data_IF_734907048781
#
_entry.id   IF_734907048781
#
_cell.length_a   1.000
_cell.length_b   1.000
_cell.length_c   1.000
_cell.angle_alpha   90.00
_cell.angle_beta   90.00
_cell.angle_gamma   90.00
#
_symmetry.space_group_name_H-M   'P 1'
#
loop_
_entity.id
_entity.type
_entity.pdbx_description
1 polymer ?
#
# COMPACT_ATOMS: atom_id res chain seq x y z
N UNK A 1 -7.45 15.53 23.06
CA UNK A 1 -7.73 15.08 21.29
C UNK A 1 -8.74 13.89 21.19
N UNK A 2 -9.86 13.49 20.80
CA UNK A 2 -10.73 12.64 20.96
C UNK A 2 -10.57 11.94 19.71
N UNK A 3 -9.67 10.71 19.85
CA UNK A 3 -9.64 9.39 18.56
C UNK A 3 -10.95 9.13 17.99
N UNK A 4 -11.18 9.85 17.00
CA UNK A 4 -12.64 9.65 16.69
C UNK A 4 -12.41 8.10 15.62
N UNK A 5 -12.92 7.06 16.38
CA UNK A 5 -13.47 5.43 15.98
C UNK A 5 -14.57 5.58 14.90
N UNK A 6 -14.33 5.98 14.26
CA UNK A 6 -15.96 5.87 12.88
C UNK A 6 -15.94 4.20 11.86
N UNK A 7 -17.61 4.31 12.36
CA UNK A 7 -17.73 2.63 12.17
C UNK A 7 -18.48 2.64 10.78
N UNK A 8 -18.07 2.60 9.85
CA UNK A 8 -18.93 2.58 8.31
C UNK A 8 -19.41 1.49 7.78
N UNK A 9 -20.97 1.27 8.47
CA UNK A 9 -21.55 0.29 8.68
C UNK A 9 -22.14 0.18 7.05
N UNK A 10 -21.81 -0.62 5.71
CA UNK A 10 -22.45 -0.45 5.00
C UNK A 10 -23.27 0.33 3.95
N UNK A 11 -23.06 1.98 4.20
CA UNK A 11 -23.18 2.67 3.50
C UNK A 11 -22.17 3.99 3.42
N UNK A 12 -21.35 3.98 2.05
CA UNK A 12 -21.26 5.26 1.49
C UNK A 12 -20.93 6.27 2.72
N UNK A 13 -19.67 6.47 3.16
CA UNK A 13 -19.60 7.84 4.13
C UNK A 13 -20.25 9.01 3.57
N UNK A 14 -21.13 9.32 4.39
CA UNK A 14 -22.01 10.82 4.21
C UNK A 14 -21.05 11.22 3.19
N UNK A 15 -21.10 12.54 2.01
CA UNK A 15 -20.51 13.49 1.68
C UNK A 15 -19.73 14.66 2.73
N UNK A 16 -20.40 14.74 4.19
CA UNK A 16 -19.81 15.54 4.87
C UNK A 16 -18.79 15.15 6.00
N UNK A 17 -18.24 13.61 5.97
CA UNK A 17 -17.23 12.98 6.91
C UNK A 17 -16.04 12.08 6.15
N UNK A 18 -16.10 13.62 5.51
CA UNK A 18 -14.48 14.20 5.06
C UNK A 18 -13.74 14.12 6.25
N UNK A 19 -12.86 12.93 6.44
CA UNK A 19 -11.72 12.63 7.35
C UNK A 19 -10.77 13.59 6.99
N UNK A 20 -10.89 14.75 8.22
CA UNK A 20 -9.92 16.22 8.43
C UNK A 20 -8.85 15.64 8.18
N UNK A 21 -7.75 16.63 8.23
CA UNK A 21 -6.21 16.30 8.32
C UNK A 21 -5.62 15.91 9.61
N UNK A 22 -6.50 14.58 10.63
CA UNK A 22 -6.53 14.22 11.71
C UNK A 22 -6.31 12.61 11.69
N UNK A 23 -5.35 11.88 12.28
CA UNK A 23 -5.28 10.80 12.52
C UNK A 23 -6.63 9.73 12.94
N UNK A 24 -6.96 9.21 11.84
CA UNK A 24 -8.51 8.73 12.53
C UNK A 24 -8.19 6.80 12.56
N UNK A 25 -9.05 6.01 12.85
CA UNK A 25 -9.18 4.97 13.19
C UNK A 25 -10.87 4.48 12.22
N UNK A 26 -10.40 3.46 11.63
CA UNK A 26 -12.33 3.19 10.54
C UNK A 26 -12.02 1.88 10.74
N UNK A 27 -13.25 1.61 10.65
CA UNK A 27 -13.70 0.52 10.42
C UNK A 27 -15.02 -0.06 9.75
N UNK A 28 -14.79 -1.14 8.58
CA UNK A 28 -16.17 -1.25 7.69
C UNK A 28 -16.72 -2.18 8.42
N UNK A 29 -16.59 -3.36 9.09
CA UNK A 29 -17.10 -4.31 9.60
C UNK A 29 -17.76 -5.72 8.50
N UNK A 30 -19.01 -5.79 8.64
CA UNK A 30 -19.70 -7.09 7.54
C UNK A 30 -20.02 -6.26 6.52
N UNK A 31 -19.61 -6.92 4.82
CA UNK A 31 -19.94 -6.12 4.27
C UNK A 31 -18.97 -5.65 3.27
N UNK A 32 -19.84 -5.31 2.19
CA UNK A 32 -18.55 -4.37 1.10
C UNK A 32 -18.48 -3.24 1.53
N UNK A 33 -17.30 -2.34 2.29
CA UNK A 33 -17.22 -1.43 2.56
C UNK A 33 -16.19 -0.53 2.06
N UNK A 34 -16.28 1.01 2.23
CA UNK A 34 -15.68 2.09 1.24
C UNK A 34 -15.10 2.67 2.49
N UNK A 35 -13.70 2.84 2.74
CA UNK A 35 -13.04 3.28 3.60
C UNK A 35 -11.87 4.09 3.53
N UNK A 36 -11.89 5.76 3.66
CA UNK A 36 -10.87 6.98 3.13
C UNK A 36 -10.85 7.60 4.25
N UNK A 37 -8.97 7.48 4.75
CA UNK A 37 -8.61 7.86 5.91
C UNK A 37 -8.40 9.65 5.47
N UNK A 38 -8.12 9.90 4.37
CA UNK A 38 -7.91 11.31 4.35
C UNK A 38 -6.35 11.71 4.08
N UNK A 39 -6.12 12.61 5.26
CA UNK A 39 -4.89 13.27 5.38
C UNK A 39 -4.36 12.61 7.13
N UNK A 40 -3.53 12.29 7.31
CA UNK A 40 -3.07 12.26 8.77
C UNK A 40 -2.49 10.62 8.84
N UNK A 41 -2.00 10.09 9.76
CA UNK A 41 -1.71 8.63 9.94
C UNK A 41 -2.81 7.83 10.24
N UNK A 42 -3.76 6.97 9.18
CA UNK A 42 -4.55 6.70 9.62
C UNK A 42 -4.99 5.32 9.86
N UNK A 43 -5.62 4.80 10.00
CA UNK A 43 -5.24 3.06 10.40
C UNK A 43 -7.24 2.41 9.68
N UNK A 44 -7.05 1.82 8.65
CA UNK A 44 -8.12 1.24 7.98
C UNK A 44 -8.12 -0.55 8.04
N UNK A 45 -9.65 -0.30 9.07
CA UNK A 45 -9.76 -2.14 8.78
C UNK A 45 -10.90 -2.48 7.88
N UNK A 46 -11.44 -3.08 7.00
CA UNK A 46 -12.19 -3.58 6.45
C UNK A 46 -13.05 -4.49 7.05
N UNK A 47 -12.16 -5.50 7.23
CA UNK A 47 -13.04 -6.74 8.15
C UNK A 47 -13.23 -7.71 6.98
N UNK A 48 -14.98 -7.89 6.67
CA UNK A 48 -15.55 -9.14 6.22
C UNK A 48 -16.18 -8.66 5.17
N UNK A 49 -15.78 -9.15 3.81
CA UNK A 49 -16.08 -8.72 2.47
C UNK A 49 -15.37 -8.10 1.77
N UNK A 50 -15.59 -7.92 0.44
CA UNK A 50 -15.06 -6.80 -0.61
C UNK A 50 -14.65 -5.57 -0.34
N UNK A 51 -13.72 -4.94 0.38
CA UNK A 51 -13.80 -3.62 0.85
C UNK A 51 -12.94 -2.87 -0.45
N UNK A 52 -13.12 -1.55 -0.11
CA UNK A 52 -12.27 -0.02 -1.06
C UNK A 52 -11.87 0.31 -0.06
N UNK A 53 -10.20 0.68 0.44
CA UNK A 53 -9.44 0.86 1.52
C UNK A 53 -8.59 2.51 0.79
N UNK A 54 -8.84 3.26 1.20
CA UNK A 54 -7.91 4.59 1.04
C UNK A 54 -6.95 4.99 1.64
N UNK A 55 -5.82 5.23 2.21
CA UNK A 55 -5.16 5.75 3.42
C UNK A 55 -5.35 7.45 3.20
N UNK A 56 -4.73 7.88 1.82
CA UNK A 56 -4.32 9.39 2.14
C UNK A 56 -3.29 9.85 2.12
N UNK A 57 -2.76 11.11 2.05
CA UNK A 57 -1.62 11.74 2.65
C UNK A 57 -1.59 11.15 4.17
N UNK A 58 0.01 10.42 4.32
CA UNK A 58 0.44 10.54 5.47
C UNK A 58 1.16 8.91 5.81
N UNK A 59 1.51 8.60 7.20
CA UNK A 59 1.89 7.14 6.86
C UNK A 59 0.90 6.21 7.16
N UNK A 60 -0.17 5.24 6.33
CA UNK A 60 -1.32 4.57 6.72
C UNK A 60 -0.79 3.08 7.41
N UNK A 61 -1.75 2.69 7.54
CA UNK A 61 -2.15 0.55 8.19
C UNK A 61 -3.32 0.76 7.18
N UNK A 62 -3.14 0.00 6.13
CA UNK A 62 -4.56 -1.00 5.87
C UNK A 62 -4.87 -2.19 6.06
N UNK A 63 -5.85 -2.64 6.53
CA UNK A 63 -5.96 -3.90 6.31
C UNK A 63 -7.61 -4.49 6.13
N UNK A 64 -7.30 -4.81 4.73
CA UNK A 64 -8.54 -5.36 4.00
C UNK A 64 -9.13 -7.11 5.20
N UNK A 65 -8.15 -7.62 5.35
CA UNK A 65 -8.55 -8.98 6.25
C UNK A 65 -9.59 -9.84 4.78
N UNK A 66 -10.52 -9.94 5.38
CA UNK A 66 -11.19 -11.58 4.35
C UNK A 66 -12.07 -10.91 3.46
N UNK A 67 -11.29 -11.41 2.31
CA UNK A 67 -12.28 -11.23 1.00
C UNK A 67 -11.51 -10.53 -0.03
N UNK A 68 -12.11 -10.26 -1.23
CA UNK A 68 -11.39 -9.41 -2.23
C UNK A 68 -11.13 -7.88 -2.22
N UNK A 69 -10.40 -7.60 -1.46
CA UNK A 69 -10.09 -6.16 -0.97
C UNK A 69 -9.25 -5.03 -2.14
N UNK A 70 -9.69 -4.34 -2.56
CA UNK A 70 -8.93 -3.37 -3.35
C UNK A 70 -8.19 -2.23 -2.72
N UNK A 71 -7.06 -1.66 -2.43
CA UNK A 71 -6.40 -0.84 -1.71
C UNK A 71 -5.83 0.04 -2.80
N UNK A 72 -6.68 1.64 -2.38
CA UNK A 72 -6.26 2.30 -4.01
C UNK A 72 -5.63 3.67 -3.15
N UNK A 73 -4.80 3.87 -4.20
CA UNK A 73 -4.33 4.99 -3.42
C UNK A 73 -4.42 6.67 -4.81
N UNK A 74 -4.51 7.47 -4.28
CA UNK A 74 -5.17 8.93 -5.03
C UNK A 74 -3.66 9.50 -5.37
N UNK A 75 -2.59 9.27 -5.39
CA UNK A 75 -1.26 9.90 -5.73
C UNK A 75 -0.20 8.64 -5.17
N UNK A 76 0.85 8.50 -6.13
CA UNK A 76 1.96 7.94 -5.74
C UNK A 76 2.86 9.16 -4.56
N UNK A 77 2.67 10.32 -4.79
CA UNK A 77 3.23 10.85 -3.31
C UNK A 77 2.62 10.83 -2.18
N UNK A 78 1.58 10.25 -2.11
CA UNK A 78 0.69 9.48 -0.45
C UNK A 78 1.95 9.07 0.30
N UNK A 79 2.66 7.85 -0.34
CA UNK A 79 3.16 7.14 0.30
C UNK A 79 4.82 7.10 0.06
N UNK A 80 5.64 8.14 0.01
CA UNK A 80 6.62 8.34 -0.59
C UNK A 80 7.15 7.66 1.04
N UNK A 81 9.09 7.49 0.50
CA UNK A 81 9.82 6.61 2.06
C UNK A 81 9.66 7.69 3.46
N UNK A 82 9.53 9.04 3.37
CA UNK A 82 9.32 9.30 4.77
C UNK A 82 8.13 8.68 5.53
N UNK A 83 6.92 8.32 4.88
CA UNK A 83 6.34 8.00 5.03
C UNK A 83 5.20 6.87 4.70
N UNK A 84 6.04 6.31 3.93
CA UNK A 84 5.12 4.93 3.33
C UNK A 84 4.01 4.42 4.44
N UNK A 85 3.08 3.55 3.26
CA UNK A 85 2.22 2.43 4.13
C UNK A 85 2.54 1.28 4.56
N UNK A 86 1.70 0.91 5.50
CA UNK A 86 1.84 -0.16 5.88
C UNK A 86 0.51 -1.06 5.23
N UNK A 87 0.33 -2.08 4.23
CA UNK A 87 -0.37 -3.40 3.74
C UNK A 87 -0.55 -4.04 4.96
N UNK A 88 -1.37 -5.06 5.77
CA UNK A 88 -1.54 -5.97 6.68
C UNK A 88 -2.74 -7.03 6.10
N UNK A 89 -2.59 -8.07 6.42
CA UNK A 89 -3.02 -9.18 5.99
C UNK A 89 -3.07 -9.18 4.58
N UNK A 90 -2.21 -8.66 3.40
CA UNK A 90 -2.59 -9.17 2.23
C UNK A 90 -2.42 -10.33 1.62
N UNK A 91 -3.65 -10.78 1.02
CA UNK A 91 -4.05 -11.97 0.49
C UNK A 91 -2.93 -11.98 -1.04
N UNK A 92 -1.86 -12.81 -1.15
CA UNK A 92 -1.19 -12.82 -2.17
C UNK A 92 -1.46 -13.71 -2.69
N UNK A 93 -2.27 -15.02 -2.93
CA UNK A 93 -2.82 -16.01 -3.50
C UNK A 93 -4.21 -16.46 -2.90
N UNK A 94 -4.95 -17.24 -4.19
CA UNK A 94 -6.21 -17.59 -4.13
C UNK A 94 -7.26 -16.64 -4.69
N UNK A 95 -8.37 -17.19 -4.21
CA UNK A 95 -10.14 -16.51 -4.40
C UNK A 95 -10.38 -15.65 -3.57
N UNK A 96 -8.78 -14.47 -3.01
CA UNK A 96 -9.49 -13.54 -1.88
C UNK A 96 -7.96 -12.84 -2.39
N UNK A 97 -7.39 -12.69 -3.68
CA UNK A 97 -6.38 -12.29 -4.25
C UNK A 97 -6.47 -10.62 -3.54
N UNK A 98 -6.48 -9.57 -3.18
CA UNK A 98 -5.98 -8.41 -2.78
C UNK A 98 -5.36 -7.22 -3.90
N UNK A 99 -5.80 -6.34 -4.51
CA UNK A 99 -5.04 -5.19 -5.28
C UNK A 99 -5.03 -4.00 -4.67
N UNK A 100 -3.72 -3.68 -5.33
CA UNK A 100 -3.72 -2.63 -4.77
C UNK A 100 -3.25 -1.58 -6.36
N UNK A 101 -4.41 -0.76 -6.17
CA UNK A 101 -4.33 -0.07 -7.16
C UNK A 101 -3.91 1.59 -7.22
N UNK A 102 -3.01 1.90 -8.43
CA UNK A 102 -2.72 2.80 -8.25
C UNK A 102 -3.03 4.14 -9.50
N UNK A 103 -2.94 5.33 -8.76
CA UNK A 103 -3.67 6.02 -9.52
C UNK A 103 -3.19 6.83 -11.03
N UNK A 104 -2.03 5.76 -11.35
CA UNK A 104 -1.94 6.47 -12.78
C UNK A 104 -1.26 5.24 -13.42
N UNK A 105 -1.36 4.66 -14.47
CA UNK A 105 -1.34 3.34 -15.57
C UNK A 105 0.36 3.33 -15.32
N UNK A 106 0.57 2.48 -14.24
CA UNK A 106 2.33 1.77 -14.18
C UNK A 106 1.62 0.78 -14.73
N UNK A 107 2.77 -0.27 -15.22
CA UNK A 107 2.34 -1.75 -15.56
C UNK A 107 2.25 -2.48 -14.72
N UNK A 108 1.18 -3.31 -14.52
CA UNK A 108 0.82 -4.17 -13.80
C UNK A 108 2.07 -5.55 -13.34
N UNK A 109 2.29 -5.48 -11.56
CA UNK A 109 3.72 -6.05 -11.63
C UNK A 109 3.09 -7.29 -10.80
N UNK A 110 3.78 -8.41 -11.43
CA UNK A 110 4.25 -9.66 -11.01
C UNK A 110 5.06 -9.60 -10.24
N UNK A 111 4.69 -9.57 -9.02
CA UNK A 111 6.02 -10.12 -7.53
C UNK A 111 6.30 -11.50 -7.83
N UNK A 112 7.51 -11.53 -8.95
CA UNK A 112 7.96 -13.11 -8.97
C UNK A 112 9.02 -13.38 -7.96
N UNK A 113 9.86 -12.04 -7.77
CA UNK A 113 10.82 -12.44 -6.93
C UNK A 113 11.18 -10.80 -6.80
N UNK A 114 11.90 -10.83 -5.03
CA UNK A 114 12.79 -9.76 -5.23
C UNK A 114 14.04 -9.73 -5.71
N UNK A 115 14.17 -7.88 -5.75
CA UNK A 115 15.36 -7.49 -6.52
C UNK A 115 16.90 -7.32 -5.82
N UNK A 116 16.52 -7.50 -4.59
CA UNK A 116 17.40 -7.75 -3.37
C UNK A 116 16.87 -7.40 -2.00
N UNK A 117 18.02 -7.33 -1.28
CA UNK A 117 17.51 -6.81 0.31
C UNK A 117 18.31 -5.08 0.50
N UNK A 118 18.03 -4.44 0.72
CA UNK A 118 18.27 -3.07 1.34
C UNK A 118 18.94 -2.96 2.36
N UNK A 119 19.86 -2.50 2.82
CA UNK A 119 20.42 -2.21 4.32
C UNK A 119 19.39 -1.51 5.28
N UNK A 120 18.90 -0.34 4.78
CA UNK A 120 18.18 0.49 5.57
C UNK A 120 17.30 1.22 4.47
N UNK A 121 15.98 1.42 4.92
CA UNK A 121 15.27 2.51 4.42
C UNK A 121 15.97 4.24 4.06
N UNK A 122 16.75 3.97 3.43
CA UNK A 122 17.15 5.00 2.91
C UNK A 122 17.26 5.28 1.35
N UNK A 123 17.39 6.22 0.91
CA UNK A 123 17.15 6.40 -0.78
C UNK A 123 18.42 5.84 -1.21
N UNK A 124 19.75 6.04 -0.82
CA UNK A 124 21.12 5.64 -0.87
C UNK A 124 21.07 4.13 -0.80
N UNK A 125 20.33 3.31 0.15
CA UNK A 125 20.59 2.42 0.00
C UNK A 125 19.27 1.21 -0.55
N UNK A 126 18.31 2.19 -0.89
CA UNK A 126 16.70 1.45 -1.67
C UNK A 126 17.59 1.24 -3.09
N UNK A 127 18.27 2.45 -3.86
CA UNK A 127 19.26 3.10 -5.12
C UNK A 127 20.12 1.63 -5.60
N UNK A 128 20.89 0.83 -4.24
CA UNK A 128 21.63 -0.05 -4.86
C UNK A 128 21.19 -1.05 -4.66
N UNK A 129 19.77 -1.29 -4.76
CA UNK A 129 18.88 -2.42 -5.05
C UNK A 129 18.04 -2.45 -6.48
N UNK A 130 17.67 -1.43 -6.13
CA UNK A 130 16.77 -0.62 -7.16
C UNK A 130 17.46 0.33 -8.26
N UNK A 131 18.36 -0.37 -8.62
CA UNK A 131 19.16 0.32 -9.76
C UNK A 131 18.25 0.60 -11.04
N UNK A 132 18.76 1.61 -12.04
CA UNK A 132 18.12 1.96 -12.91
C UNK A 132 18.17 0.93 -14.09
N UNK A 133 18.49 -0.35 -14.14
CA UNK A 133 18.70 -1.27 -15.21
C UNK A 133 17.32 -2.26 -14.49
N UNK A 134 17.19 -2.40 -13.13
CA UNK A 134 16.53 -3.39 -12.52
C UNK A 134 14.79 -2.55 -12.16
N UNK A 135 14.79 -0.89 -11.93
CA UNK A 135 13.49 -0.35 -11.83
C UNK A 135 14.03 0.19 -13.10
N UNK A 136 12.63 0.36 -14.38
CA UNK A 136 12.39 1.15 -15.15
C UNK A 136 11.50 2.25 -14.86
N UNK A 137 11.42 3.01 -15.73
CA UNK A 137 9.87 4.29 -15.60
C UNK A 137 8.91 3.78 -15.64
N UNK A 138 7.76 4.16 -14.81
CA UNK A 138 6.61 3.52 -14.95
C UNK A 138 6.11 1.95 -14.89
N UNK A 139 7.22 1.61 -13.82
CA UNK A 139 7.63 0.11 -13.26
C UNK A 139 7.47 0.12 -11.47
N UNK A 140 6.59 -1.07 -10.92
CA UNK A 140 7.07 -1.23 -9.65
C UNK A 140 8.57 -2.61 -9.41
N UNK A 141 8.89 -2.28 -8.38
CA UNK A 141 9.72 -3.41 -7.96
C UNK A 141 9.52 -3.77 -6.45
N UNK A 142 9.67 -5.08 -6.49
CA UNK A 142 9.97 -5.60 -4.96
C UNK A 142 11.24 -6.13 -4.52
N UNK A 143 11.65 -5.67 -3.14
CA UNK A 143 13.10 -5.73 -2.36
C UNK A 143 12.60 -6.01 -0.74
N UNK A 144 13.62 -6.59 -0.17
CA UNK A 144 13.48 -6.77 1.31
C UNK A 144 14.26 -5.78 2.13
N UNK A 145 13.79 -5.74 3.25
CA UNK A 145 15.00 -4.48 3.82
C UNK A 145 15.67 -5.30 5.23
N UNK A 146 16.61 -5.20 5.37
CA UNK A 146 17.43 -5.50 6.26
C UNK A 146 16.69 -5.41 7.73
N UNK A 147 16.66 -6.69 8.48
CA UNK A 147 16.18 -6.14 9.90
C UNK A 147 14.55 -5.66 10.10
N UNK A 148 14.27 -5.69 8.88
CA UNK A 148 12.28 -5.31 8.72
C UNK A 148 11.80 -6.68 8.31
N UNK A 149 10.79 -6.61 8.30
CA UNK A 149 9.54 -7.86 8.30
C UNK A 149 8.75 -7.29 7.05
N UNK A 150 8.42 -8.57 6.45
CA UNK A 150 7.47 -8.57 5.18
C UNK A 150 8.82 -8.05 3.66
N UNK A 151 7.48 -7.71 2.46
CA UNK A 151 8.23 -7.11 1.62
C UNK A 151 7.71 -5.64 1.08
N UNK A 152 8.79 -4.83 0.72
CA UNK A 152 8.23 -3.56 0.19
C UNK A 152 8.70 -3.63 -1.62
N UNK A 153 7.56 -2.48 -1.51
CA UNK A 153 6.78 -2.27 -3.13
C UNK A 153 7.30 -1.07 -3.18
N UNK A 154 8.40 -0.89 -4.09
CA UNK A 154 8.54 1.01 -4.79
C UNK A 154 7.89 0.63 -6.04
N UNK A 155 7.36 2.29 -6.08
CA UNK A 155 6.39 2.23 -7.70
C UNK A 155 6.79 3.50 -8.16
N UNK A 156 7.23 3.01 -9.18
CA UNK A 156 8.02 4.46 -10.09
C UNK A 156 6.91 4.94 -11.00
N UNK A 157 7.22 6.30 -11.17
CA UNK A 157 5.96 6.56 -12.34
C UNK A 157 6.81 8.21 -13.25
N UNK A 158 8.33 7.86 -13.32
CA UNK A 158 9.07 9.04 -13.61
C UNK A 158 10.60 8.22 -14.28
N UNK A 159 11.66 8.59 -14.07
CA UNK A 159 12.73 8.70 -14.34
C UNK A 159 13.25 6.96 -13.77
N UNK A 160 14.03 6.09 -14.65
CA UNK A 160 14.38 4.73 -14.32
C UNK A 160 15.57 5.29 -12.76
N UNK A 161 15.14 4.20 -11.57
CA UNK A 161 16.32 4.27 -10.69
C UNK A 161 15.22 4.70 -9.90
N UNK A 162 15.45 4.27 -8.42
CA UNK A 162 14.69 4.83 -6.86
C UNK A 162 14.82 6.41 -7.02
N UNK A 163 13.76 7.07 -6.55
CA UNK A 163 13.57 8.40 -6.51
C UNK A 163 12.25 8.60 -5.37
N UNK A 164 13.01 8.84 -4.13
CA UNK A 164 12.42 8.81 -2.51
C UNK A 164 11.67 10.14 -2.32
N UNK A 165 12.01 11.30 -3.19
CA UNK A 165 10.84 12.44 -3.73
C UNK A 165 9.53 12.01 -4.40
N UNK A 166 9.43 11.06 -5.42
CA UNK A 166 8.78 11.10 -6.42
C UNK A 166 7.96 9.50 -6.05
N UNK A 167 8.64 8.33 -6.00
CA UNK A 167 8.44 7.44 -6.04
C UNK A 167 7.73 6.65 -4.95
N UNK A 168 6.63 6.01 -5.00
CA UNK A 168 6.08 5.57 -3.69
C UNK A 168 6.73 4.30 -2.77
N UNK A 169 6.90 3.86 -1.63
CA UNK A 169 7.09 3.18 -1.38
C UNK A 169 5.88 2.57 -0.14
N UNK A 170 5.66 0.87 -0.58
CA UNK A 170 4.71 0.16 0.14
C UNK A 170 4.98 -1.10 0.99
N UNK A 171 4.97 -1.15 2.03
CA UNK A 171 4.84 -2.47 3.47
C UNK A 171 3.90 -3.45 3.15
N UNK A 172 4.50 -4.46 2.56
CA UNK A 172 3.14 -5.60 2.39
C UNK A 172 3.65 -6.01 4.05
N UNK A 173 3.16 -6.37 5.12
CA UNK A 173 3.78 -6.64 6.32
C UNK A 173 3.24 -8.03 6.46
N UNK A 174 4.26 -8.97 7.09
CA UNK A 174 3.10 -10.60 6.55
C UNK A 174 3.47 -11.03 5.17
N UNK A 175 3.53 -10.62 4.43
CA UNK A 175 3.89 -11.05 2.97
C UNK A 175 5.60 -11.14 2.30
N UNK A 176 5.84 -12.18 2.70
CA UNK A 176 7.31 -12.75 1.92
C UNK A 176 6.91 -13.63 0.85
N UNK A 177 7.80 -12.59 -0.76
CA UNK A 177 7.73 -13.30 -1.66
C UNK A 177 8.46 -14.60 -1.76
N UNK A 178 8.20 -15.36 -1.66
CA UNK A 178 8.68 -16.90 -1.86
C UNK A 178 8.45 -18.20 -2.47
N UNK A 179 7.52 -17.79 -3.84
CA UNK A 179 7.09 -18.95 -4.51
C UNK A 179 7.30 -18.44 -6.07
N UNK A 180 7.15 -19.27 -6.78
CA UNK A 180 6.94 -19.23 -8.64
C UNK A 180 5.86 -18.70 -8.82
N UNK A 181 4.38 -18.52 -8.32
CA UNK A 181 3.32 -18.33 -8.63
C UNK A 181 3.35 -16.50 -8.54
N UNK A 182 3.40 -15.86 -9.54
CA UNK A 182 3.86 -14.19 -9.84
C UNK A 182 2.19 -13.67 -9.41
N UNK A 183 2.32 -12.68 -8.26
CA UNK A 183 1.00 -11.91 -7.44
C UNK A 183 1.15 -10.88 -8.52
N UNK A 184 -0.34 -10.30 -9.11
CA UNK A 184 0.18 -8.90 -10.19
C UNK A 184 -0.31 -7.96 -8.88
N UNK A 185 0.70 -7.44 -8.22
CA UNK A 185 0.16 -5.96 -7.73
C UNK A 185 -0.05 -5.09 -8.44
N UNK A 186 -0.96 -3.74 -8.86
CA UNK A 186 -1.82 -3.14 -9.84
C UNK A 186 -2.75 -3.80 -10.89
#
# INVERSE_FOLDING_TARGET
MVDKIRYCRGAKLAPSDRLGSGNDNLNGGDGNDTLNGGAGNDTLNGRAGNDNLTGGLGKDILTGSTGLDTLNYNSLGESLLSGFDVIQGYSGTGASLDSINAPVSIAPINLTASKGTAISLTEAAIQLVLTNAAFAANTAAAFKVTGQSGTFIALNNGAAGFQAASDAIIQLSGYNIAGTTPVVVI
#
